data_IF_817307729527
#
_entry.id   IF_817307729527
#
_cell.length_a   1.000
_cell.length_b   1.000
_cell.length_c   1.000
_cell.angle_alpha   90.00
_cell.angle_beta   90.00
_cell.angle_gamma   90.00
#
_symmetry.space_group_name_H-M   'P 1'
#
loop_
_entity.id
_entity.type
_entity.pdbx_description
1 polymer ?
#
# COMPACT_ATOMS: atom_id res chain seq x y z
N UNK A 1 -28.02 -20.47 12.60
CA UNK A 1 -27.96 -21.97 12.32
C UNK A 1 -26.16 -21.81 12.37
N UNK A 2 -25.32 -22.01 12.83
CA UNK A 2 -24.05 -22.19 13.37
C UNK A 2 -23.55 -23.32 12.14
N UNK A 3 -22.45 -22.85 11.75
CA UNK A 3 -21.79 -23.49 10.28
C UNK A 3 -20.71 -23.27 11.01
N UNK A 4 -19.58 -25.55 10.70
CA UNK A 4 -18.69 -25.07 11.30
C UNK A 4 -17.76 -25.44 10.12
N UNK A 5 -16.44 -25.33 10.27
CA UNK A 5 -15.50 -26.30 9.67
C UNK A 5 -14.61 -26.84 10.18
N UNK A 6 -13.92 -27.65 9.34
CA UNK A 6 -12.70 -29.25 9.83
C UNK A 6 -11.41 -28.55 9.16
N UNK A 7 -10.51 -28.11 10.01
CA UNK A 7 -8.63 -27.47 9.80
C UNK A 7 -8.30 -29.09 10.17
N UNK A 8 -7.12 -29.31 9.21
CA UNK A 8 -6.01 -30.00 9.78
C UNK A 8 -4.84 -29.40 10.03
N UNK A 9 -4.31 -29.58 10.85
CA UNK A 9 -2.46 -28.82 11.12
C UNK A 9 -1.52 -29.67 11.36
N UNK A 10 -1.42 -31.47 10.69
CA UNK A 10 -0.76 -32.07 10.50
C UNK A 10 -0.34 -32.70 11.76
N UNK A 11 -0.76 -32.87 12.21
CA UNK A 11 -0.86 -33.74 13.91
C UNK A 11 -1.36 -34.80 13.80
N UNK A 12 -0.39 -35.38 13.81
CA UNK A 12 -0.85 -37.53 13.87
C UNK A 12 -1.21 -37.85 15.67
N UNK A 13 -1.75 -38.57 15.86
CA UNK A 13 -1.83 -39.27 17.24
C UNK A 13 -0.79 -40.13 17.58
N UNK A 14 -0.35 -40.34 18.60
CA UNK A 14 0.98 -40.67 19.74
C UNK A 14 0.72 -42.37 18.96
N UNK A 15 1.35 -43.12 18.40
CA UNK A 15 1.81 -44.23 18.23
C UNK A 15 0.84 -44.74 16.59
N UNK A 16 0.53 -43.60 15.78
CA UNK A 16 -0.18 -43.80 14.33
C UNK A 16 0.94 -43.69 13.60
N UNK A 17 1.40 -44.86 12.47
CA UNK A 17 2.19 -44.99 11.12
C UNK A 17 2.27 -43.65 9.93
N UNK A 18 3.30 -42.82 10.48
CA UNK A 18 2.66 -41.92 8.90
C UNK A 18 2.21 -41.81 7.19
N UNK A 19 2.49 -43.34 6.95
CA UNK A 19 2.34 -43.48 5.33
C UNK A 19 1.61 -44.39 6.42
N UNK A 20 0.77 -45.21 6.82
CA UNK A 20 -0.77 -46.09 7.06
C UNK A 20 -2.07 -44.68 7.08
N UNK A 21 -1.72 -43.86 8.00
CA UNK A 21 -2.47 -42.43 8.14
C UNK A 21 -2.64 -41.79 7.29
N UNK A 22 -1.74 -41.09 5.90
CA UNK A 22 -1.78 -41.18 5.24
C UNK A 22 -2.05 -41.76 3.72
N UNK A 23 -2.27 -42.71 4.09
CA UNK A 23 -3.53 -43.60 2.79
C UNK A 23 -4.81 -43.66 2.97
N UNK A 24 -5.12 -43.92 4.36
CA UNK A 24 -6.31 -43.45 5.33
C UNK A 24 -7.20 -42.95 4.87
N UNK A 25 -6.50 -41.24 5.07
CA UNK A 25 -6.56 -39.79 4.74
C UNK A 25 -7.07 -39.80 3.33
N UNK A 26 -6.15 -39.86 2.57
CA UNK A 26 -6.47 -39.88 1.17
C UNK A 26 -7.70 -40.90 0.59
N UNK A 27 -8.20 -41.78 1.19
CA UNK A 27 -9.20 -42.77 0.75
C UNK A 27 -10.30 -42.41 1.32
N UNK A 28 -10.15 -41.38 2.51
CA UNK A 28 -11.47 -40.79 2.89
C UNK A 28 -11.80 -39.58 2.33
N UNK A 29 -10.88 -38.45 2.65
CA UNK A 29 -11.12 -37.54 1.65
C UNK A 29 -11.34 -36.94 -0.29
N UNK A 30 -10.40 -38.22 -0.57
CA UNK A 30 -10.18 -38.54 -2.36
C UNK A 30 -9.47 -37.38 -2.49
N UNK A 31 -7.94 -36.99 -1.82
CA UNK A 31 -7.59 -35.99 -1.38
C UNK A 31 -6.37 -36.40 -2.48
N UNK A 32 -5.63 -35.48 -3.21
CA UNK A 32 -4.49 -36.25 -4.17
C UNK A 32 -3.24 -36.22 -3.35
N UNK A 33 -2.29 -36.53 -3.41
CA UNK A 33 -1.16 -37.30 -3.06
C UNK A 33 -0.16 -35.59 -2.74
N UNK A 34 -0.33 -34.84 -3.56
CA UNK A 34 -0.27 -33.25 -3.05
C UNK A 34 -0.70 -32.84 -2.16
N UNK A 35 -1.58 -32.70 -1.97
CA UNK A 35 -2.44 -31.69 -0.94
C UNK A 35 -2.47 -33.30 0.48
N UNK A 36 -2.18 -34.11 0.14
CA UNK A 36 -1.84 -34.97 1.31
C UNK A 36 -0.12 -34.47 1.89
N UNK A 37 0.68 -34.68 0.97
CA UNK A 37 2.13 -33.64 1.45
C UNK A 37 2.16 -32.36 2.07
N UNK A 38 0.68 -31.42 1.50
CA UNK A 38 0.66 -30.24 2.08
C UNK A 38 0.18 -30.06 3.10
N UNK A 39 -1.06 -31.01 3.37
CA UNK A 39 -1.62 -31.03 5.12
C UNK A 39 -0.16 -31.39 5.85
N UNK A 40 1.10 -32.78 5.45
CA UNK A 40 2.02 -33.05 6.86
C UNK A 40 3.27 -31.77 6.53
N UNK A 41 2.77 -31.49 5.84
CA UNK A 41 4.00 -30.00 5.90
C UNK A 41 4.20 -29.12 7.05
N UNK A 42 3.03 -29.21 8.01
CA UNK A 42 2.83 -28.62 9.43
C UNK A 42 1.86 -27.49 9.18
N UNK A 43 1.20 -26.56 7.89
CA UNK A 43 0.42 -25.96 7.88
C UNK A 43 -0.92 -26.11 7.57
N UNK A 44 -1.55 -25.75 8.64
CA UNK A 44 -3.26 -25.67 8.72
C UNK A 44 -4.06 -25.81 7.15
N UNK A 45 -4.83 -26.86 7.00
CA UNK A 45 -5.32 -26.97 5.83
C UNK A 45 -7.02 -27.33 6.15
N UNK A 46 -8.02 -26.30 5.35
CA UNK A 46 -9.23 -26.76 5.26
C UNK A 46 -9.78 -27.76 4.86
N UNK A 47 -9.71 -28.63 5.08
CA UNK A 47 -10.45 -30.10 4.55
C UNK A 47 -12.18 -29.52 3.74
N UNK A 48 -13.09 -29.21 4.90
CA UNK A 48 -14.62 -29.33 4.43
C UNK A 48 -15.06 -27.78 5.01
N UNK A 49 -15.50 -27.00 4.23
CA UNK A 49 -16.29 -25.72 5.23
C UNK A 49 -17.69 -25.68 4.71
N UNK A 50 -18.05 -25.09 5.78
CA UNK A 50 -19.81 -25.20 5.87
C UNK A 50 -21.00 -26.10 6.55
N UNK A 51 -20.15 -27.10 7.17
CA UNK A 51 -20.77 -28.00 7.91
C UNK A 51 -21.65 -27.75 9.03
N UNK A 52 -22.82 -28.71 9.14
CA UNK A 52 -23.50 -28.71 10.32
C UNK A 52 -22.71 -29.03 11.72
N UNK A 53 -23.41 -29.38 12.92
CA UNK A 53 -22.38 -29.38 14.33
C UNK A 53 -22.42 -31.26 14.07
N UNK A 54 -23.66 -31.51 13.67
CA UNK A 54 -23.72 -33.12 13.59
C UNK A 54 -23.04 -33.75 12.94
N UNK A 55 -22.73 -33.12 11.87
CA UNK A 55 -22.19 -33.39 10.91
C UNK A 55 -20.37 -33.80 10.63
N UNK A 56 -20.45 -32.48 11.65
CA UNK A 56 -18.65 -31.92 11.39
C UNK A 56 -18.23 -32.96 13.26
N UNK A 57 -19.09 -33.27 13.73
CA UNK A 57 -18.62 -34.21 15.24
C UNK A 57 -18.08 -35.75 14.02
N UNK A 58 -19.61 -35.94 13.24
CA UNK A 58 -19.13 -37.25 12.77
C UNK A 58 -17.35 -37.25 11.98
N UNK A 59 -17.12 -36.39 11.08
CA UNK A 59 -16.21 -35.61 10.43
C UNK A 59 -14.65 -36.78 11.24
N UNK A 60 -15.19 -35.33 12.69
CA UNK A 60 -13.88 -35.28 13.76
C UNK A 60 -13.71 -36.94 14.37
N UNK A 61 -14.85 -37.32 14.64
CA UNK A 61 -14.77 -39.02 15.24
C UNK A 61 -14.36 -40.40 13.85
N UNK A 62 -14.35 -40.06 12.46
CA UNK A 62 -13.87 -40.81 11.60
C UNK A 62 -12.09 -40.63 11.55
N UNK A 63 -12.16 -39.33 11.64
CA UNK A 63 -10.66 -38.79 11.33
C UNK A 63 -9.37 -38.93 12.86
N UNK A 64 -10.13 -39.14 14.38
CA UNK A 64 -9.62 -39.38 14.95
C UNK A 64 -9.49 -41.25 14.75
N UNK A 65 -10.10 -41.87 14.56
CA UNK A 65 -10.20 -43.42 14.03
C UNK A 65 -8.87 -43.78 13.07
N UNK A 66 -9.02 -42.59 12.41
CA UNK A 66 -7.66 -42.68 11.24
C UNK A 66 -6.35 -42.23 11.63
N UNK A 67 -6.59 -41.59 12.33
CA UNK A 67 -5.18 -41.10 13.79
C UNK A 67 -4.96 -40.03 13.22
N UNK A 68 -5.52 -39.19 12.83
CA UNK A 68 -5.72 -37.67 12.56
C UNK A 68 -6.10 -36.86 13.59
N UNK A 69 -5.21 -35.52 14.22
CA UNK A 69 -6.01 -34.78 15.17
C UNK A 69 -6.90 -33.95 14.25
N UNK A 70 -7.70 -33.36 14.40
CA UNK A 70 -8.96 -32.69 13.86
C UNK A 70 -9.04 -31.42 14.63
N UNK A 71 -9.11 -30.14 14.45
CA UNK A 71 -9.63 -29.44 15.23
C UNK A 71 -11.01 -28.51 14.14
N UNK A 72 -12.16 -28.65 14.83
CA UNK A 72 -13.29 -28.20 14.61
C UNK A 72 -13.35 -26.89 14.85
N UNK A 73 -13.29 -26.13 13.67
CA UNK A 73 -13.70 -24.58 14.23
C UNK A 73 -15.17 -23.97 14.02
N UNK A 74 -15.49 -22.96 14.36
CA UNK A 74 -16.88 -22.59 14.63
C UNK A 74 -16.76 -20.91 13.90
N UNK A 75 -17.38 -20.87 12.69
CA UNK A 75 -17.50 -19.86 11.77
C UNK A 75 -18.72 -19.21 12.12
N UNK A 76 -18.71 -19.03 14.10
CA UNK A 76 -19.39 -17.78 14.26
C UNK A 76 -17.84 -17.34 14.91
N UNK A 77 -18.45 -15.37 14.87
CA UNK A 77 -16.93 -14.69 15.60
C UNK A 77 -17.85 -14.48 16.95
N UNK A 78 -16.94 -14.78 17.83
CA UNK A 78 -17.09 -14.11 19.15
C UNK A 78 -17.23 -13.56 18.85
N UNK A 79 -17.91 -12.20 18.75
CA UNK A 79 -17.46 -10.46 19.62
C UNK A 79 -17.62 -11.09 21.30
N UNK A 80 -16.40 -11.46 21.70
CA UNK A 80 -16.11 -11.64 23.03
C UNK A 80 -16.02 -10.17 23.57
N UNK A 81 -17.47 -9.80 24.33
CA UNK A 81 -17.56 -8.92 24.97
C UNK A 81 -16.15 -8.92 26.38
N UNK A 82 -15.82 -8.00 25.87
CA UNK A 82 -14.67 -7.41 26.79
C UNK A 82 -15.35 -6.93 28.30
N UNK A 83 -15.09 -6.95 29.06
CA UNK A 83 -15.35 -7.15 30.38
C UNK A 83 -15.20 -5.33 30.46
N UNK A 84 -16.56 -4.54 31.08
CA UNK A 84 -16.29 -3.20 31.24
C UNK A 84 -15.12 -2.81 32.24
N UNK A 85 -13.89 -2.30 31.19
CA UNK A 85 -12.85 -1.62 32.18
C UNK A 85 -13.57 -0.05 31.00
N UNK A 86 -13.35 1.08 31.80
CA UNK A 86 -13.94 3.11 31.17
C UNK A 86 -13.08 2.67 30.09
N UNK A 87 -14.19 4.14 28.64
CA UNK A 87 -13.87 3.99 27.90
C UNK A 87 -12.42 3.79 27.84
N UNK A 88 -11.68 3.32 26.33
CA UNK A 88 -10.24 3.75 26.50
C UNK A 88 -10.25 5.18 25.92
N UNK A 89 -9.33 5.86 25.85
CA UNK A 89 -9.44 6.92 25.48
C UNK A 89 -9.20 6.75 24.21
N UNK A 90 -9.27 8.06 23.34
CA UNK A 90 -8.90 8.26 21.97
C UNK A 90 -7.46 7.47 21.42
N UNK A 91 -7.75 6.81 21.08
CA UNK A 91 -6.60 5.64 20.44
C UNK A 91 -5.50 6.47 19.49
N UNK A 92 -4.59 5.83 21.07
CA UNK A 92 -2.77 6.23 20.94
C UNK A 92 -2.46 6.25 19.65
N UNK A 93 -2.99 5.74 18.77
CA UNK A 93 -2.20 5.18 16.82
C UNK A 93 -3.06 6.35 16.33
N UNK A 94 -3.42 7.79 16.74
CA UNK A 94 -3.98 8.49 16.54
C UNK A 94 -2.87 10.32 17.12
N UNK A 95 -2.73 9.65 18.18
CA UNK A 95 -1.47 10.46 18.54
C UNK A 95 0.08 9.97 18.44
N UNK A 96 0.04 9.58 17.08
CA UNK A 96 1.80 9.99 16.78
C UNK A 96 2.15 11.68 16.64
N UNK A 97 2.76 11.90 18.15
CA UNK A 97 3.82 13.05 17.87
C UNK A 97 4.69 13.40 17.11
N UNK A 98 4.65 14.04 16.62
CA UNK A 98 5.89 14.42 15.18
C UNK A 98 6.51 13.75 16.22
N UNK A 99 7.91 13.07 15.64
CA UNK A 99 9.42 13.16 15.91
C UNK A 99 9.94 13.94 16.18
N UNK A 100 10.22 15.02 16.52
CA UNK A 100 11.32 16.00 16.37
C UNK A 100 11.69 15.78 15.48
N UNK A 101 12.91 16.25 14.42
CA UNK A 101 13.85 15.82 13.73
C UNK A 101 15.22 16.06 14.71
N UNK A 102 15.09 14.74 14.36
CA UNK A 102 16.16 13.68 15.84
C UNK A 102 17.20 13.03 15.24
N UNK A 103 17.50 12.07 15.69
CA UNK A 103 18.75 10.28 15.34
C UNK A 103 17.62 9.97 16.03
N UNK A 104 17.41 8.01 15.27
CA UNK A 104 16.88 7.38 15.47
C UNK A 104 17.29 6.77 16.46
N UNK A 105 16.70 6.47 17.48
CA UNK A 105 16.75 5.62 18.59
C UNK A 105 16.12 4.59 18.44
N UNK A 106 17.24 3.19 17.95
CA UNK A 106 16.69 1.70 17.71
C UNK A 106 17.32 0.65 18.40
N UNK A 107 16.39 0.22 19.58
CA UNK A 107 16.68 -1.14 20.36
C UNK A 107 17.22 -2.27 19.81
N UNK A 108 18.41 -2.59 19.98
CA UNK A 108 18.86 -4.25 18.84
C UNK A 108 17.98 -5.13 19.53
N UNK A 109 17.36 -6.06 18.27
CA UNK A 109 16.64 -6.99 18.83
C UNK A 109 18.03 -8.70 18.77
N UNK A 110 19.22 -8.27 18.10
CA UNK A 110 19.72 -9.25 18.20
C UNK A 110 21.59 -9.19 18.20
N UNK A 111 22.05 -9.89 18.26
CA UNK A 111 23.39 -9.69 17.89
C UNK A 111 23.54 -9.04 16.68
N UNK A 112 23.12 -9.23 15.74
CA UNK A 112 23.89 -8.73 14.17
C UNK A 112 23.63 -7.03 14.19
N UNK A 113 22.23 -7.22 14.50
CA UNK A 113 21.26 -5.62 15.12
C UNK A 113 22.20 -4.95 15.77
N UNK A 114 23.10 -5.61 16.82
CA UNK A 114 23.92 -4.74 17.91
C UNK A 114 25.38 -4.62 17.42
N UNK A 115 25.81 -5.32 16.05
CA UNK A 115 27.29 -4.64 15.39
C UNK A 115 26.56 -3.10 14.51
N UNK A 116 25.18 -2.66 14.72
CA UNK A 116 25.12 -1.45 13.65
C UNK A 116 24.63 -0.60 15.25
N UNK A 117 24.80 -0.48 15.90
CA UNK A 117 24.11 0.56 17.52
C UNK A 117 24.76 1.52 17.38
N UNK A 118 26.38 1.36 16.83
CA UNK A 118 27.21 2.31 16.73
C UNK A 118 27.24 3.35 15.27
N UNK A 119 26.01 3.02 14.51
CA UNK A 119 26.51 3.77 13.07
C UNK A 119 25.07 4.80 13.22
N UNK A 120 26.02 6.48 12.69
CA UNK A 120 25.18 7.11 13.00
C UNK A 120 23.46 6.99 12.14
N UNK A 121 22.52 7.29 12.21
CA UNK A 121 20.95 6.90 11.82
C UNK A 121 20.50 8.05 11.47
N UNK A 122 20.23 9.08 10.66
CA UNK A 122 19.38 10.75 10.52
C UNK A 122 18.37 10.02 10.92
N UNK A 123 17.11 10.36 11.37
CA UNK A 123 15.78 10.12 11.36
C UNK A 123 15.20 11.04 9.63
N UNK A 124 14.71 9.46 8.98
CA UNK A 124 14.30 10.30 7.78
C UNK A 124 12.69 9.73 8.11
N UNK A 125 11.88 11.12 8.72
CA UNK A 125 10.73 10.58 9.08
C UNK A 125 9.88 10.89 7.45
N UNK A 126 8.87 10.16 7.70
CA UNK A 126 7.75 10.22 6.11
C UNK A 126 7.03 11.39 6.21
N UNK A 127 7.56 12.64 4.79
CA UNK A 127 6.82 13.59 5.02
C UNK A 127 5.24 13.38 4.22
N UNK A 128 4.42 14.32 4.33
CA UNK A 128 3.15 14.29 4.23
C UNK A 128 3.28 14.16 2.71
N UNK A 129 1.96 13.90 2.04
CA UNK A 129 1.25 13.75 0.91
C UNK A 129 1.19 15.36 0.48
N UNK A 130 2.03 15.37 -0.98
CA UNK A 130 2.70 16.26 -1.40
C UNK A 130 3.57 17.12 -0.90
N UNK A 131 4.05 16.97 0.23
CA UNK A 131 4.95 17.81 0.82
C UNK A 131 6.64 17.49 -0.28
N UNK A 132 7.19 18.77 -0.57
CA UNK A 132 8.47 18.95 -1.57
C UNK A 132 9.51 17.90 -0.80
N UNK A 133 10.26 16.96 -1.09
CA UNK A 133 11.50 16.12 -0.32
C UNK A 133 12.45 16.66 -1.28
N UNK A 134 12.71 17.64 -1.92
CA UNK A 134 13.90 18.54 -2.51
C UNK A 134 14.23 19.74 -1.55
N UNK A 135 15.53 19.70 -1.22
CA UNK A 135 15.93 20.97 -0.81
C UNK A 135 15.25 22.29 -1.75
N UNK A 136 14.71 23.40 -0.76
CA UNK A 136 14.91 24.55 -1.58
C UNK A 136 16.41 25.70 -2.42
N UNK A 137 16.41 25.35 -3.88
CA UNK A 137 17.22 25.24 -4.58
C UNK A 137 17.37 27.17 -4.72
N UNK A 138 18.52 27.54 -4.08
CA UNK A 138 19.15 29.10 -3.91
C UNK A 138 17.77 29.85 -5.04
N UNK A 139 17.73 30.75 -5.08
CA UNK A 139 17.09 32.03 -6.38
C UNK A 139 18.29 31.68 -7.22
N UNK A 140 18.28 31.78 -8.25
CA UNK A 140 18.58 31.50 -9.40
C UNK A 140 19.39 32.81 -9.86
N UNK A 141 20.42 33.47 -9.65
CA UNK A 141 20.84 34.61 -10.02
C UNK A 141 20.35 35.51 -11.72
N UNK A 142 20.26 36.52 -11.61
CA UNK A 142 19.33 36.98 -12.57
C UNK A 142 20.11 36.87 -13.76
N UNK A 143 19.78 36.82 -15.33
CA UNK A 143 20.20 36.78 -16.70
C UNK A 143 21.32 38.31 -16.47
N UNK A 144 22.39 38.38 -17.19
CA UNK A 144 22.80 39.93 -17.15
C UNK A 144 22.58 39.54 -19.07
N UNK A 145 21.49 40.21 -18.90
CA UNK A 145 21.10 40.08 -21.15
C UNK A 145 21.44 41.46 -21.19
N UNK A 146 22.56 41.79 -22.34
CA UNK A 146 22.90 42.76 -23.21
C UNK A 146 21.68 42.99 -23.98
N UNK A 147 20.95 43.83 -23.79
CA UNK A 147 19.38 44.64 -24.64
C UNK A 147 20.14 45.50 -25.43
N UNK A 148 21.67 46.16 -25.49
CA UNK A 148 21.76 47.10 -26.45
C UNK A 148 21.67 47.01 -27.56
N UNK A 149 21.92 45.74 -28.33
CA UNK A 149 21.26 45.22 -29.71
C UNK A 149 19.70 45.05 -30.20
N UNK A 150 18.98 45.59 -28.96
CA UNK A 150 17.67 45.14 -29.23
C UNK A 150 17.29 47.09 -29.63
N UNK A 151 16.71 47.29 -30.33
CA UNK A 151 15.81 48.51 -30.30
C UNK A 151 14.38 48.58 -30.59
N UNK A 152 13.75 49.09 -30.11
CA UNK A 152 11.75 49.17 -30.00
C UNK A 152 11.78 50.60 -30.94
N UNK A 153 10.92 50.09 -31.97
CA UNK A 153 10.26 51.06 -32.39
C UNK A 153 8.86 52.03 -31.43
N UNK A 154 8.71 53.34 -31.61
CA UNK A 154 7.38 53.93 -31.39
C UNK A 154 6.25 53.28 -31.46
N UNK A 155 5.62 53.16 -30.20
CA UNK A 155 3.89 52.78 -30.56
C UNK A 155 3.54 53.12 -32.05
N UNK A 156 2.55 52.11 -32.20
CA UNK A 156 2.09 53.08 -33.70
C UNK A 156 3.43 52.23 -35.22
N UNK A 157 4.57 52.16 -34.59
CA UNK A 157 5.17 52.16 -35.93
C UNK A 157 4.87 50.64 -36.81
N UNK A 158 4.78 50.59 -37.69
CA UNK A 158 4.92 49.25 -38.58
C UNK A 158 5.76 49.05 -38.65
N UNK A 159 5.99 47.63 -38.16
CA UNK A 159 6.91 46.54 -38.54
C UNK A 159 6.94 45.55 -39.17
N UNK A 160 7.22 45.91 -40.76
CA UNK A 160 7.24 44.57 -41.24
C UNK A 160 6.02 45.17 -42.95
N UNK A 161 5.54 46.00 -43.03
CA UNK A 161 4.80 46.65 -44.23
C UNK A 161 5.72 46.65 -45.18
N UNK A 162 5.62 46.48 -46.13
CA UNK A 162 6.88 47.43 -47.32
C UNK A 162 6.19 48.70 -47.77
N UNK A 163 7.16 49.69 -47.74
CA UNK A 163 6.78 51.34 -47.49
C UNK A 163 6.02 51.69 -48.79
N UNK A 164 4.80 52.13 -47.75
CA UNK A 164 3.64 52.83 -48.30
C UNK A 164 4.31 53.94 -49.85
N UNK A 165 3.65 53.71 -51.00
CA UNK A 165 4.26 54.57 -52.12
C UNK A 165 3.87 56.26 -51.37
N UNK A 166 4.31 57.43 -51.66
CA UNK A 166 3.99 58.61 -51.25
C UNK A 166 2.71 58.97 -51.37
N UNK A 167 1.75 59.85 -50.93
CA UNK A 167 0.22 60.10 -51.17
C UNK A 167 0.62 60.87 -52.31
N UNK A 168 -0.19 60.39 -53.08
CA UNK A 168 -0.15 61.41 -55.10
C UNK A 168 -0.53 63.21 -54.54
N UNK A 169 0.12 64.04 -55.89
CA UNK A 169 -0.38 65.12 -55.51
C UNK A 169 -1.63 65.76 -55.04
N UNK A 170 -2.30 66.54 -54.30
CA UNK A 170 -3.89 66.91 -54.08
C UNK A 170 -4.19 67.12 -55.34
N UNK A 171 -6.00 66.61 -56.29
CA UNK A 171 -6.15 67.18 -57.34
C UNK A 171 -6.31 68.40 -57.19
N UNK A 172 -6.38 69.31 -58.21
CA UNK A 172 -6.75 70.69 -58.42
C UNK A 172 -7.88 71.36 -57.70
N UNK A 173 -8.02 71.75 -57.11
CA UNK A 173 -9.34 72.71 -56.29
C UNK A 173 -9.84 73.63 -56.63
N UNK A 174 -8.75 74.11 -57.29
CA UNK A 174 -8.83 75.71 -57.84
C UNK A 174 -10.05 76.53 -58.10
N UNK A 175 -11.25 75.45 -59.14
CA UNK A 175 -12.37 76.18 -59.55
C UNK A 175 -13.68 75.53 -58.62
N UNK A 176 -13.22 75.13 -57.41
CA UNK A 176 -14.50 74.71 -56.40
C UNK A 176 -14.62 75.71 -55.96
N UNK A 177 -16.25 76.61 -56.32
CA UNK A 177 -16.84 77.12 -54.93
C UNK A 177 -17.73 76.74 -54.76
N UNK A 178 -18.04 76.99 -53.48
CA UNK A 178 -19.34 76.75 -52.35
C UNK A 178 -19.55 77.71 -52.48
N UNK A 179 -20.80 77.64 -52.82
CA UNK A 179 -22.65 78.94 -52.80
C UNK A 179 -23.03 79.09 -51.26
#
# INVERSE_FOLDING_TARGET
MTLYEIVFSGRLLEGAQPDKVKANLARLFQADEQRMALLFSGRRLVLKNNLDAQAAEKYRSTLERAGALCEVVDMHPRIEEVELAPPPGPSSWLQREKPAAGRLEVAPRDVYMAAFSAVDAPDLPLAEVGAALQDPLPPAPAPQLDLSAITLAPPGSDMGEAKKPAPAPAPDTSHLKIL
#
